data_IF_376854184496
#
_entry.id   IF_376854184496
#
_cell.length_a   1.000
_cell.length_b   1.000
_cell.length_c   1.000
_cell.angle_alpha   90.00
_cell.angle_beta   90.00
_cell.angle_gamma   90.00
#
_symmetry.space_group_name_H-M   'P 1'
#
loop_
_entity.id
_entity.type
_entity.pdbx_description
1 polymer ?
#
# COMPACT_ATOMS: atom_id res chain seq x y z
N UNK A 1 -4.14 -16.93 -7.52
CA UNK A 1 -4.92 -17.80 -8.36
C UNK A 1 -4.54 -18.81 -7.92
N UNK A 2 -3.95 -19.85 -8.81
CA UNK A 2 -3.64 -21.39 -8.70
C UNK A 2 -3.57 -22.05 -7.31
N UNK A 3 -3.28 -21.57 -6.43
CA UNK A 3 -3.47 -22.31 -4.75
C UNK A 3 -4.91 -22.09 -4.38
N UNK A 4 -6.04 -21.04 -4.22
CA UNK A 4 -7.03 -20.80 -4.48
C UNK A 4 -7.67 -21.71 -5.16
N UNK A 5 -7.55 -22.10 -6.37
CA UNK A 5 -8.18 -22.94 -7.56
C UNK A 5 -8.00 -24.21 -6.89
N UNK A 6 -6.48 -24.83 -6.51
CA UNK A 6 -6.38 -25.92 -5.86
C UNK A 6 -7.24 -26.54 -4.58
N UNK A 7 -7.86 -25.10 -4.01
CA UNK A 7 -8.67 -25.28 -2.65
C UNK A 7 -7.83 -25.20 -1.15
N UNK A 8 -6.40 -24.39 -1.76
CA UNK A 8 -5.86 -24.02 -0.24
C UNK A 8 -6.84 -23.05 0.02
N UNK A 9 -6.47 -22.58 1.20
CA UNK A 9 -6.95 -21.43 1.89
C UNK A 9 -5.74 -20.55 1.57
N UNK A 10 -5.71 -18.68 0.87
CA UNK A 10 -4.50 -18.21 0.20
C UNK A 10 -4.97 -16.93 0.61
N UNK A 11 -4.01 -16.03 1.60
CA UNK A 11 -4.28 -14.60 1.51
C UNK A 11 -3.46 -14.01 0.65
N UNK A 12 -3.86 -13.11 -0.55
CA UNK A 12 -2.89 -12.29 -1.32
C UNK A 12 -3.17 -10.89 -0.66
N UNK A 13 -2.26 -10.39 -0.06
CA UNK A 13 -2.21 -9.13 0.22
C UNK A 13 -1.33 -8.37 -0.65
N UNK A 14 -1.38 -7.09 -0.70
CA UNK A 14 -0.03 -5.75 -1.25
C UNK A 14 -0.73 -4.62 -0.63
N UNK A 15 0.60 -3.60 -0.81
CA UNK A 15 -0.01 -2.33 -0.03
C UNK A 15 1.10 -1.77 -0.94
N UNK A 16 0.60 -0.52 -1.08
CA UNK A 16 1.68 1.43 -1.51
C UNK A 16 2.25 1.43 -0.31
N UNK A 17 3.62 1.19 -0.57
CA UNK A 17 4.65 1.75 0.23
C UNK A 17 4.63 3.29 0.41
N UNK A 18 4.14 4.19 1.04
CA UNK A 18 3.57 5.56 1.14
C UNK A 18 4.47 6.78 1.94
N UNK A 19 5.68 6.01 2.16
CA UNK A 19 6.69 6.76 3.06
C UNK A 19 8.35 7.01 2.60
N UNK A 20 8.74 8.01 2.84
CA UNK A 20 10.18 8.25 2.60
C UNK A 20 10.70 9.36 1.29
N UNK A 21 11.60 10.11 1.42
CA UNK A 21 12.06 11.08 1.08
C UNK A 21 11.39 11.38 -0.83
N UNK A 22 11.59 10.33 -1.51
CA UNK A 22 10.55 10.22 -2.96
C UNK A 22 9.49 10.85 -3.02
N UNK A 23 8.80 11.01 -2.23
CA UNK A 23 7.38 11.02 -2.21
C UNK A 23 7.33 12.34 -1.47
N UNK A 24 7.94 13.20 -0.33
CA UNK A 24 7.52 14.13 -0.07
C UNK A 24 8.33 14.96 -1.37
N UNK A 25 9.76 15.03 -1.99
CA UNK A 25 10.28 15.86 -3.12
C UNK A 25 9.20 16.03 -4.29
N UNK A 26 8.50 14.77 -4.58
CA UNK A 26 7.18 14.83 -5.85
C UNK A 26 6.38 15.94 -5.59
N UNK A 27 6.06 15.54 -4.28
CA UNK A 27 4.47 16.11 -3.67
C UNK A 27 5.16 17.35 -3.57
N UNK A 28 5.99 18.00 -3.05
CA UNK A 28 6.54 19.04 -3.18
C UNK A 28 6.97 20.28 -4.73
N UNK A 29 7.24 18.83 -5.30
CA UNK A 29 7.41 19.77 -6.58
C UNK A 29 6.11 19.58 -7.64
N UNK A 30 5.04 19.21 -7.23
CA UNK A 30 3.86 19.32 -7.61
C UNK A 30 2.66 19.75 -6.62
N UNK A 31 3.33 20.97 -5.56
CA UNK A 31 2.50 21.88 -4.89
C UNK A 31 1.37 21.29 -4.44
N UNK A 32 1.73 20.31 -3.87
CA UNK A 32 0.46 18.94 -3.00
C UNK A 32 1.17 18.56 -1.55
N UNK A 33 0.19 18.03 -0.58
CA UNK A 33 0.40 17.34 0.17
C UNK A 33 1.19 15.97 0.12
N UNK A 34 2.30 15.11 0.62
CA UNK A 34 2.38 13.56 0.43
C UNK A 34 1.15 13.07 0.66
N UNK A 35 0.16 13.47 1.06
CA UNK A 35 -0.78 12.48 1.17
C UNK A 35 -2.02 12.65 0.50
N UNK A 36 -2.05 13.69 -0.34
CA UNK A 36 -3.22 14.26 -1.66
C UNK A 36 -2.44 13.43 -2.54
N UNK A 37 -0.58 13.29 -2.97
CA UNK A 37 -0.61 12.62 -3.69
C UNK A 37 -0.60 10.65 -3.74
N UNK A 38 -0.10 10.45 -2.18
CA UNK A 38 -0.62 9.29 -1.65
C UNK A 38 -1.89 8.72 -2.18
N UNK A 39 -2.93 9.13 -1.82
CA UNK A 39 -4.59 9.00 -1.75
C UNK A 39 -4.65 9.15 -3.75
N UNK A 40 -3.94 10.02 -4.32
CA UNK A 40 -3.99 9.66 -6.18
C UNK A 40 -3.23 8.37 -6.20
N UNK A 41 -2.18 8.36 -6.41
CA UNK A 41 -1.44 7.24 -6.68
C UNK A 41 -2.42 6.06 -6.49
N UNK A 42 -2.58 5.66 -5.06
CA UNK A 42 -2.87 4.76 -4.59
C UNK A 42 -4.59 4.18 -5.55
N UNK A 43 -5.51 5.54 -5.86
CA UNK A 43 -6.41 5.30 -6.80
C UNK A 43 -6.03 4.59 -8.20
N UNK A 44 -4.98 5.13 -8.79
CA UNK A 44 -4.06 4.76 -9.91
C UNK A 44 -3.54 3.14 -10.20
N UNK A 45 -2.91 2.93 -9.03
CA UNK A 45 -2.81 1.37 -8.50
C UNK A 45 -4.26 0.20 -8.67
N UNK A 46 -4.99 0.63 -7.75
CA UNK A 46 -6.14 0.19 -7.85
C UNK A 46 -7.04 0.04 -8.81
N UNK A 47 -7.06 1.31 -9.76
CA UNK A 47 -7.29 1.16 -11.07
C UNK A 47 -6.25 0.17 -11.99
N UNK A 48 -5.41 0.28 -11.98
CA UNK A 48 -4.36 -0.33 -13.08
C UNK A 48 -4.17 -1.87 -12.61
N UNK A 49 -4.05 -2.72 -11.33
CA UNK A 49 -4.52 -3.53 -10.55
C UNK A 49 -5.83 -4.36 -11.17
N UNK A 50 -7.17 -3.87 -11.42
CA UNK A 50 -8.31 -3.74 -11.53
C UNK A 50 -8.32 -4.01 -13.73
N UNK A 51 -7.75 -3.40 -14.16
CA UNK A 51 -7.11 -3.83 -15.45
C UNK A 51 -6.63 -4.75 -15.82
N UNK A 52 -5.35 -5.01 -15.17
CA UNK A 52 -4.45 -6.49 -14.95
C UNK A 52 -5.31 -7.76 -14.78
N UNK A 53 -6.65 -7.47 -13.99
CA UNK A 53 -7.33 -8.49 -13.37
C UNK A 53 -6.50 -9.24 -12.09
N UNK A 54 -5.58 -8.43 -11.24
CA UNK A 54 -4.88 -8.67 -10.12
C UNK A 54 -6.16 -8.80 -8.97
N UNK A 55 -6.25 -9.85 -8.45
CA UNK A 55 -7.18 -9.87 -7.42
C UNK A 55 -6.45 -10.11 -6.02
N UNK A 56 -6.28 -9.00 -5.11
CA UNK A 56 -6.00 -9.05 -3.81
C UNK A 56 -7.31 -9.35 -3.04
N UNK A 57 -6.74 -9.75 -1.71
CA UNK A 57 -7.63 -10.31 -0.44
C UNK A 57 -7.78 -8.86 0.24
N UNK A 58 -6.68 -8.45 0.47
CA UNK A 58 -6.63 -7.28 1.07
C UNK A 58 -5.19 -6.66 0.33
N UNK A 59 -5.59 -5.24 -0.43
CA UNK A 59 -4.69 -3.77 -0.99
C UNK A 59 -5.09 -2.55 -0.18
N UNK A 60 -3.88 -2.54 0.65
CA UNK A 60 -3.69 -1.32 1.87
C UNK A 60 -2.38 -0.34 1.53
N UNK A 61 -2.66 0.34 2.62
CA UNK A 61 -1.07 1.45 2.54
C UNK A 61 -0.33 1.50 3.89
N UNK A 62 0.83 1.63 3.78
CA UNK A 62 1.91 1.65 4.67
C UNK A 62 1.50 3.03 5.91
N UNK A 63 0.82 4.02 5.17
CA UNK A 63 0.39 4.99 6.06
C UNK A 63 -1.30 4.54 6.55
N UNK A 64 -0.69 4.00 7.48
CA UNK A 64 -2.47 3.75 8.59
C UNK A 64 -2.05 3.59 9.60
N UNK A 65 -2.78 3.93 11.07
CA UNK A 65 -2.30 3.59 12.33
C UNK A 65 -1.88 3.08 12.92
N UNK A 66 -2.62 1.64 12.58
CA UNK A 66 -2.15 0.43 12.98
C UNK A 66 -0.99 -0.03 12.71
N UNK A 67 -0.66 0.52 11.70
CA UNK A 67 1.20 0.00 11.11
C UNK A 67 2.04 1.37 11.81
N UNK A 68 1.82 2.16 11.96
CA UNK A 68 2.14 3.29 12.75
C UNK A 68 2.71 2.19 14.14
N UNK A 69 1.46 2.06 14.71
CA UNK A 69 2.00 1.25 16.07
C UNK A 69 2.51 -0.15 16.23
N UNK A 70 2.46 -0.90 14.82
CA UNK A 70 3.04 -1.85 15.01
C UNK A 70 4.87 -2.12 14.56
N UNK A 71 5.35 -0.93 14.05
CA UNK A 71 6.45 -0.58 13.11
C UNK A 71 7.00 -0.03 14.74
N UNK A 72 6.46 0.84 15.45
CA UNK A 72 6.52 1.63 16.67
C UNK A 72 7.23 0.41 17.65
N UNK A 73 6.12 -0.58 18.13
CA UNK A 73 6.11 -1.90 18.89
C UNK A 73 7.26 -2.57 18.33
N UNK A 74 7.88 -3.13 16.75
CA UNK A 74 8.77 -3.74 17.04
C UNK A 74 10.44 -3.09 16.99
N UNK A 75 10.34 -2.20 16.47
CA UNK A 75 11.14 -1.31 17.03
C UNK A 75 12.03 -1.46 18.44
N UNK A 76 10.37 -0.96 19.46
CA UNK A 76 11.12 -0.78 20.73
C UNK A 76 11.20 -2.15 21.49
N UNK A 77 11.40 -3.11 21.08
CA UNK A 77 11.64 -4.15 21.52
C UNK A 77 12.73 -5.16 20.92
N UNK A 78 13.95 -4.31 19.88
CA UNK A 78 15.00 -4.60 19.29
C UNK A 78 15.76 -4.24 20.49
#
# INVERSE_FOLDING_TARGET
RFQKMRGHDCHYICADDTHGTPIMLRAEKEGITPETLIARVQKEHERDFAGFHIAFDNYYSTHSNETRELAETIYLRL
#
